data_IF_695483258513
#
_entry.id   IF_695483258513
#
_cell.length_a   1.000
_cell.length_b   1.000
_cell.length_c   1.000
_cell.angle_alpha   90.00
_cell.angle_beta   90.00
_cell.angle_gamma   90.00
#
_symmetry.space_group_name_H-M   'P 1'
#
loop_
_entity.id
_entity.type
_entity.pdbx_description
1 polymer ?
#
# COMPACT_ATOMS: atom_id res chain seq x y z
N UNK A 1 -9.26 22.89 -16.77
CA UNK A 1 -9.85 21.55 -16.12
C UNK A 1 -10.92 21.69 -15.68
N UNK A 2 -11.81 20.54 -16.38
CA UNK A 2 -13.12 20.69 -15.76
C UNK A 2 -13.66 19.96 -14.49
N UNK A 3 -14.91 20.08 -13.99
CA UNK A 3 -15.44 19.83 -12.70
C UNK A 3 -15.42 17.88 -13.01
N UNK A 4 -15.62 17.44 -14.02
CA UNK A 4 -15.46 15.68 -14.03
C UNK A 4 -14.06 15.19 -13.90
N UNK A 5 -13.28 15.99 -14.53
CA UNK A 5 -11.94 15.50 -14.67
C UNK A 5 -10.94 15.12 -13.34
N UNK A 6 -11.53 16.86 -12.24
CA UNK A 6 -11.00 16.76 -11.47
C UNK A 6 -11.36 16.17 -9.93
N UNK A 7 -12.76 15.09 -10.59
CA UNK A 7 -13.46 14.51 -9.43
C UNK A 7 -13.08 12.90 -9.84
N UNK A 8 -12.48 12.95 -10.84
CA UNK A 8 -12.39 11.84 -11.34
C UNK A 8 -11.07 11.04 -10.99
N UNK A 9 -9.93 12.65 -11.20
CA UNK A 9 -8.77 12.05 -9.98
C UNK A 9 -8.96 12.03 -8.17
N UNK A 10 -9.43 12.83 -8.17
CA UNK A 10 -10.18 12.67 -6.74
C UNK A 10 -10.59 11.12 -6.06
N UNK A 11 -11.51 10.42 -7.09
CA UNK A 11 -11.90 9.21 -6.95
C UNK A 11 -10.66 8.22 -7.11
N UNK A 12 -9.81 8.55 -8.28
CA UNK A 12 -8.41 7.43 -8.60
C UNK A 12 -7.86 7.22 -7.01
N UNK A 13 -7.45 8.57 -6.90
CA UNK A 13 -6.55 8.86 -5.38
C UNK A 13 -7.02 7.78 -4.73
N UNK A 14 -8.15 7.99 -4.12
CA UNK A 14 -9.28 7.52 -3.00
C UNK A 14 -9.22 6.03 -3.34
N UNK A 15 -9.15 5.33 -4.14
CA UNK A 15 -9.55 3.96 -4.63
C UNK A 15 -8.26 3.88 -4.28
N UNK A 16 -7.11 4.48 -4.76
CA UNK A 16 -5.29 3.77 -4.83
C UNK A 16 -5.03 3.79 -3.21
N UNK A 17 -5.60 4.69 -2.54
CA UNK A 17 -5.29 4.66 -1.17
C UNK A 17 -5.62 3.52 -0.23
N UNK A 18 -7.20 3.31 -0.07
CA UNK A 18 -7.79 2.38 -0.13
C UNK A 18 -7.27 0.91 -0.29
N UNK A 19 -6.93 0.89 -1.51
CA UNK A 19 -6.24 -0.16 -2.17
C UNK A 19 -4.79 -0.28 -1.94
N UNK A 20 -3.60 0.17 -1.37
CA UNK A 20 -2.93 0.43 -0.67
C UNK A 20 -2.66 0.17 1.06
N UNK A 21 -4.21 0.85 1.17
CA UNK A 21 -4.36 -0.27 2.93
C UNK A 21 -4.72 -1.23 2.83
N UNK A 22 -5.09 -1.81 2.10
CA UNK A 22 -5.78 -3.24 1.92
C UNK A 22 -4.74 -4.05 1.48
N UNK A 23 -3.79 -3.95 0.63
CA UNK A 23 -2.21 -4.45 0.72
C UNK A 23 -1.97 -4.42 1.96
N UNK A 24 -1.26 -3.43 2.68
CA UNK A 24 -0.68 -3.43 3.93
C UNK A 24 -0.78 -4.76 4.94
N UNK A 25 -2.46 -4.27 4.70
CA UNK A 25 -3.25 -4.82 5.85
C UNK A 25 -3.44 -6.28 5.74
N UNK A 26 -3.61 -6.92 4.26
CA UNK A 26 -3.51 -7.77 3.39
C UNK A 26 -2.63 -8.93 4.14
N UNK A 27 -0.91 -8.26 3.87
CA UNK A 27 0.06 -8.79 4.47
C UNK A 27 0.52 -9.21 5.89
N UNK A 28 0.01 -7.75 6.90
CA UNK A 28 -0.08 -8.00 8.29
C UNK A 28 -1.02 -8.77 9.13
N UNK A 29 -1.94 -8.59 8.43
CA UNK A 29 -3.03 -9.64 8.77
C UNK A 29 -2.79 -11.38 9.00
N UNK A 30 -1.75 -11.68 8.87
CA UNK A 30 -1.49 -13.18 9.08
C UNK A 30 0.10 -13.14 9.52
N UNK A 31 0.22 -14.07 11.00
CA UNK A 31 1.60 -14.45 10.95
C UNK A 31 2.43 -14.97 10.25
N UNK A 32 1.75 -15.87 8.88
CA UNK A 32 2.64 -16.79 8.05
C UNK A 32 2.80 -15.52 7.09
N UNK A 33 1.87 -14.66 6.43
CA UNK A 33 2.17 -13.92 5.13
C UNK A 33 3.48 -12.68 6.15
N UNK A 34 3.36 -12.35 7.35
CA UNK A 34 4.23 -11.72 8.40
C UNK A 34 5.95 -12.18 7.74
N UNK A 35 5.91 -13.68 8.35
CA UNK A 35 6.96 -13.94 8.29
C UNK A 35 7.70 -14.05 6.68
N UNK A 36 7.17 -14.17 5.88
CA UNK A 36 7.14 -14.76 4.47
C UNK A 36 7.82 -13.07 4.24
N UNK A 37 7.56 -12.23 4.77
CA UNK A 37 8.00 -10.65 3.99
C UNK A 37 9.02 -10.38 4.67
N UNK A 38 8.50 -11.01 6.14
CA UNK A 38 10.10 -10.65 6.40
C UNK A 38 11.49 -11.08 6.28
N UNK A 39 11.43 -12.10 6.00
CA UNK A 39 12.56 -13.03 4.74
C UNK A 39 12.49 -12.05 3.39
N UNK A 40 11.41 -11.18 3.38
CA UNK A 40 11.96 -10.44 1.84
C UNK A 40 12.07 -9.14 1.81
N UNK A 41 12.07 -8.65 3.07
CA UNK A 41 11.98 -7.07 3.65
C UNK A 41 13.73 -6.67 3.60
N UNK A 42 13.80 -5.89 3.51
CA UNK A 42 15.38 -5.63 4.13
C UNK A 42 15.82 -5.02 5.29
N UNK A 43 16.27 -5.31 5.63
CA UNK A 43 16.42 -5.41 7.41
C UNK A 43 16.32 -3.61 7.90
N UNK A 44 17.02 -2.85 6.59
CA UNK A 44 17.90 -1.73 7.15
C UNK A 44 16.38 -0.72 6.54
N UNK A 45 15.37 -1.02 6.36
CA UNK A 45 14.32 -0.22 6.30
C UNK A 45 12.75 -0.90 7.09
N UNK A 46 12.21 0.05 7.46
CA UNK A 46 11.14 0.28 8.27
C UNK A 46 10.31 -0.49 7.81
N UNK A 47 9.38 -1.48 8.28
CA UNK A 47 8.47 -2.39 7.96
C UNK A 47 6.98 -1.77 7.74
N UNK A 48 6.03 -2.39 7.44
CA UNK A 48 4.85 -2.21 6.90
C UNK A 48 3.95 -1.09 7.58
N UNK A 49 3.30 -0.08 7.62
CA UNK A 49 2.70 0.18 8.59
C UNK A 49 1.10 0.55 8.33
N UNK A 50 0.24 0.43 9.14
CA UNK A 50 -1.38 0.45 8.63
C UNK A 50 -1.57 1.95 8.67
N UNK A 51 -2.60 1.57 7.68
CA UNK A 51 -2.96 3.41 7.79
C UNK A 51 -4.24 3.36 8.98
N UNK A 52 -4.27 4.64 9.63
CA UNK A 52 -4.86 5.17 10.74
C UNK A 52 -6.37 6.13 9.67
N UNK A 53 -7.39 4.99 10.46
CA UNK A 53 -8.53 5.66 10.00
C UNK A 53 -9.13 7.35 10.45
N UNK A 54 -8.59 7.49 11.54
CA UNK A 54 -8.58 8.70 12.44
C UNK A 54 -7.51 9.72 12.18
N UNK A 55 -6.44 9.26 11.99
CA UNK A 55 -5.35 10.04 11.79
C UNK A 55 -4.43 10.64 10.38
N UNK A 56 -4.98 10.94 9.55
CA UNK A 56 -4.73 11.23 8.22
C UNK A 56 -3.58 11.55 8.25
N UNK A 57 -2.78 12.20 8.67
CA UNK A 57 -1.68 12.42 8.84
C UNK A 57 -0.39 11.35 8.88
N UNK A 58 -0.77 10.44 9.94
CA UNK A 58 -0.48 9.37 9.66
C UNK A 58 -0.04 8.36 8.35
N UNK A 59 -0.97 8.92 7.79
CA UNK A 59 -1.08 8.00 6.58
C UNK A 59 0.27 7.79 5.68
N UNK A 60 1.12 8.92 5.67
CA UNK A 60 1.98 9.56 5.19
C UNK A 60 3.17 8.60 5.24
N UNK A 61 3.28 7.75 6.49
CA UNK A 61 4.41 6.71 7.20
C UNK A 61 3.66 5.48 6.43
N UNK A 62 2.77 5.63 6.27
CA UNK A 62 2.29 4.37 5.94
C UNK A 62 2.63 3.92 4.55
N UNK A 63 2.02 5.45 3.20
CA UNK A 63 2.43 5.24 2.40
C UNK A 63 4.33 4.85 1.83
N UNK A 64 4.53 5.83 2.75
CA UNK A 64 5.78 5.59 2.43
C UNK A 64 6.75 4.30 3.07
N UNK A 65 5.87 3.37 3.87
CA UNK A 65 6.96 2.19 4.33
C UNK A 65 5.99 1.20 3.07
N UNK A 66 5.26 1.52 2.83
CA UNK A 66 4.91 0.42 1.76
C UNK A 66 5.39 0.95 -0.14
N UNK A 67 5.51 2.22 -0.43
CA UNK A 67 6.96 2.43 -1.19
C UNK A 67 8.40 1.86 -0.85
N UNK A 68 8.78 2.36 0.37
CA UNK A 68 9.89 1.26 0.65
C UNK A 68 10.46 -0.07 0.86
N UNK A 69 9.23 -1.09 0.36
CA UNK A 69 9.01 -2.06 1.04
C UNK A 69 8.57 -2.89 -0.53
N UNK A 70 7.97 -1.77 -1.69
CA UNK A 70 7.14 -2.23 -2.89
C UNK A 70 7.56 -3.76 -3.11
N UNK A 71 9.32 -4.14 -3.87
CA UNK A 71 9.47 -4.92 -4.17
C UNK A 71 9.51 -6.06 -3.11
N UNK A 72 9.71 -5.49 -2.58
CA UNK A 72 9.41 -6.80 -0.87
C UNK A 72 7.57 -7.40 -0.84
N UNK A 73 7.06 -6.71 -0.85
CA UNK A 73 5.68 -6.98 -0.81
C UNK A 73 5.65 -7.82 -1.92
N UNK A 74 5.41 -7.41 -3.18
CA UNK A 74 5.76 -7.90 -4.86
C UNK A 74 6.09 -9.26 -5.02
N UNK A 75 7.26 -9.70 -4.04
CA UNK A 75 7.84 -10.87 -3.22
C UNK A 75 7.02 -11.74 -2.97
N UNK A 76 6.46 -10.56 -1.73
CA UNK A 76 5.68 -11.80 -0.71
C UNK A 76 4.38 -12.20 -1.13
N UNK A 77 3.18 -11.46 -2.31
CA UNK A 77 2.41 -11.52 -2.94
C UNK A 77 3.06 -13.10 -3.99
N UNK A 78 3.80 -12.99 -4.77
CA UNK A 78 4.26 -14.00 -5.66
C UNK A 78 4.35 -14.95 -4.93
N UNK A 79 4.98 -15.28 -3.28
CA UNK A 79 4.85 -16.18 -2.57
C UNK A 79 4.05 -16.98 -2.37
N UNK A 80 2.92 -15.95 -1.68
CA UNK A 80 1.64 -16.41 -1.10
C UNK A 80 0.81 -17.31 -3.02
N UNK A 81 0.76 -17.36 -3.82
CA UNK A 81 0.16 -17.91 -5.41
C UNK A 81 1.13 -19.02 -5.66
N UNK A 82 2.50 -18.90 -5.16
CA UNK A 82 3.28 -20.16 -5.36
C UNK A 82 3.18 -21.12 -4.24
N UNK A 83 2.74 -20.68 -3.20
CA UNK A 83 2.55 -21.94 -2.06
C UNK A 83 1.22 -22.40 -2.31
N UNK A 84 1.26 -24.07 -2.40
CA UNK A 84 0.32 -24.59 -2.57
C UNK A 84 -0.94 -24.89 -1.71
N UNK A 85 -0.26 -24.49 -0.49
CA UNK A 85 -0.81 -24.68 1.09
C UNK A 85 -1.99 -23.07 1.57
N UNK A 86 -1.39 -22.15 0.43
CA UNK A 86 -2.66 -21.33 0.52
C UNK A 86 -3.74 -21.45 0.40
N UNK A 87 -4.44 -21.14 1.00
CA UNK A 87 -6.38 -20.62 1.15
C UNK A 87 -6.60 -20.00 -0.21
N UNK A 88 -7.36 -20.78 -1.41
CA UNK A 88 -7.80 -20.19 -2.64
C UNK A 88 -8.40 -18.53 -2.60
N UNK A 89 -8.96 -18.06 -1.53
CA UNK A 89 -9.04 -16.60 -1.08
C UNK A 89 -7.84 -16.27 -1.01
N UNK A 90 -7.13 -16.64 -0.36
CA UNK A 90 -5.89 -15.83 0.05
C UNK A 90 -4.92 -15.51 -1.02
N UNK A 91 -4.93 -16.45 -2.35
CA UNK A 91 -4.23 -16.76 -3.29
C UNK A 91 -5.24 -15.52 -4.21
N UNK A 92 -6.26 -15.59 -4.45
CA UNK A 92 -7.20 -14.91 -5.44
C UNK A 92 -6.70 -13.04 -4.68
N UNK A 93 -6.39 -12.83 -3.42
CA UNK A 93 -6.92 -11.60 -3.32
C UNK A 93 -5.08 -11.49 -3.79
N UNK A 94 -4.01 -12.41 -3.03
CA UNK A 94 -2.84 -12.20 -3.85
C UNK A 94 -2.94 -11.55 -5.09
N UNK A 95 -3.12 -12.57 -6.05
CA UNK A 95 -3.23 -12.11 -7.42
C UNK A 95 -3.79 -10.91 -7.75
N UNK A 96 -4.99 -10.05 -7.36
CA UNK A 96 -5.44 -9.08 -7.60
C UNK A 96 -4.45 -7.94 -7.17
N UNK A 97 -3.96 -8.29 -5.94
CA UNK A 97 -2.86 -7.12 -5.12
C UNK A 97 -1.71 -7.03 -5.95
N UNK A 98 -0.77 -8.14 -6.96
CA UNK A 98 -0.05 -7.91 -7.15
C UNK A 98 -0.35 -7.17 -9.03
N UNK A 99 -1.36 -7.79 -9.09
CA UNK A 99 -1.36 -6.57 -10.30
C UNK A 99 -1.64 -5.53 -10.78
N UNK A 100 -2.68 -4.44 -9.51
CA UNK A 100 -2.79 -3.99 -9.06
C UNK A 100 -1.49 -3.34 -8.67
N UNK A 101 -0.38 -3.61 -8.15
CA UNK A 101 1.33 -2.83 -7.77
C UNK A 101 1.87 -2.86 -9.28
N UNK A 102 1.46 -4.15 -10.28
CA UNK A 102 2.41 -3.81 -11.11
C UNK A 102 1.58 -2.81 -12.41
N UNK A 103 0.42 -2.15 -11.93
CA UNK A 103 -0.15 -1.33 -12.85
C UNK A 103 0.37 0.17 -12.56
N UNK A 104 1.18 0.83 -13.38
CA UNK A 104 1.80 2.35 -13.48
C UNK A 104 0.48 3.13 -13.04
N UNK A 105 -0.99 2.85 -13.12
CA UNK A 105 -1.77 3.91 -12.17
C UNK A 105 -1.43 4.03 -10.68
N UNK A 106 -1.31 2.32 -10.46
CA UNK A 106 -1.67 2.27 -8.84
C UNK A 106 -0.11 3.01 -7.93
N UNK A 107 0.84 3.00 -9.19
CA UNK A 107 2.26 3.45 -8.53
C UNK A 107 2.24 5.05 -8.33
N UNK A 108 1.83 5.21 -9.47
CA UNK A 108 1.58 7.03 -9.30
C UNK A 108 0.67 7.44 -8.70
N UNK A 109 -0.68 7.02 -8.25
CA UNK A 109 -1.47 7.47 -7.31
C UNK A 109 -1.13 7.28 -6.36
N UNK A 110 -0.52 6.21 -5.78
CA UNK A 110 0.35 6.12 -4.45
C UNK A 110 1.59 7.08 -4.06
N UNK A 111 2.28 7.08 -4.98
CA UNK A 111 2.90 7.84 -5.02
C UNK A 111 2.77 9.56 -5.30
N UNK A 112 1.91 9.99 -6.02
CA UNK A 112 1.35 11.42 -5.82
C UNK A 112 0.50 11.47 -4.10
N UNK A 113 -0.67 10.43 -3.90
CA UNK A 113 -1.20 10.24 -2.07
C UNK A 113 0.27 10.52 -1.19
N UNK A 114 0.94 10.10 -1.37
CA UNK A 114 2.73 10.47 -0.32
C UNK A 114 2.97 11.71 -0.72
N UNK A 115 3.26 12.50 -1.85
CA UNK A 115 3.20 13.89 -1.98
C UNK A 115 2.25 14.48 -1.44
N UNK A 116 1.00 14.48 -1.49
CA UNK A 116 0.18 15.50 -1.08
C UNK A 116 0.01 15.74 0.41
N UNK A 117 0.13 14.42 1.05
CA UNK A 117 0.58 14.24 2.72
C UNK A 117 1.84 14.79 3.13
N UNK A 118 2.99 14.92 2.52
CA UNK A 118 4.22 15.47 2.71
C UNK A 118 3.91 16.86 2.70
N UNK A 119 3.27 17.34 1.59
CA UNK A 119 2.69 18.96 1.53
C UNK A 119 2.12 19.55 2.51
N UNK A 120 1.19 18.73 3.13
CA UNK A 120 -0.27 19.31 4.24
C UNK A 120 0.66 18.69 5.78
N UNK A 121 2.07 18.12 5.87
CA UNK A 121 2.19 17.99 7.30
C UNK A 121 2.58 18.62 7.64
N UNK A 122 3.25 19.79 7.63
CA UNK A 122 3.91 20.81 8.04
C UNK A 122 3.09 21.98 8.47
N UNK A 123 2.01 21.97 7.70
CA UNK A 123 1.02 23.09 8.30
C UNK A 123 0.18 22.53 9.64
N UNK A 124 -0.10 21.29 9.53
CA UNK A 124 -0.51 20.21 10.81
C UNK A 124 0.32 20.36 11.91
N UNK A 125 1.10 20.04 12.04
CA UNK A 125 2.62 20.41 12.84
C UNK A 125 2.79 21.94 13.80
N UNK A 126 2.34 23.25 13.03
CA UNK A 126 2.02 24.24 13.18
C UNK A 126 1.18 24.54 14.30
N UNK A 127 0.16 23.79 14.72
CA UNK A 127 -0.87 24.42 15.57
C UNK A 127 -1.14 23.63 16.90
#
# INVERSE_FOLDING_TARGET
MNLATLAAATTELKNALSEASAVIEFVRSSPKRLAIFGHQQDQDVTGLRSFSRTRWTCNERSLKSLLDNWTAVLATLTAILSDPASASDAAAKAQGFRRAMEQFEFLFMVKLGLLLFQLVKPTLTAI
#
